data_IF_663625172478
#
_entry.id   IF_663625172478
#
_cell.length_a   1.000
_cell.length_b   1.000
_cell.length_c   1.000
_cell.angle_alpha   90.00
_cell.angle_beta   90.00
_cell.angle_gamma   90.00
#
_symmetry.space_group_name_H-M   'P 1'
#
loop_
_entity.id
_entity.type
_entity.pdbx_description
1 polymer ?
#
# COMPACT_ATOMS: atom_id res chain seq x y z
N UNK A 1 6.03 8.74 19.82
CA UNK A 1 5.63 7.94 19.03
C UNK A 1 4.70 8.63 17.42
N UNK A 2 5.73 8.41 16.47
CA UNK A 2 4.97 9.05 14.90
C UNK A 2 4.11 8.13 14.52
N UNK A 3 2.31 9.09 14.47
CA UNK A 3 1.60 8.20 14.23
C UNK A 3 1.78 7.99 12.48
N UNK A 4 1.14 6.83 11.89
CA UNK A 4 1.32 6.71 10.50
C UNK A 4 -0.12 7.70 9.97
N UNK A 5 0.24 8.65 9.00
CA UNK A 5 -0.86 8.69 8.22
C UNK A 5 -1.25 8.95 7.11
N UNK A 6 -0.51 7.91 6.46
CA UNK A 6 -0.46 7.36 4.69
C UNK A 6 0.25 6.18 4.82
N UNK A 7 -0.60 5.17 4.16
CA UNK A 7 0.15 4.02 4.16
C UNK A 7 0.03 3.86 2.33
N UNK A 8 1.64 3.39 2.03
CA UNK A 8 1.32 2.56 0.53
C UNK A 8 1.45 1.05 0.23
N UNK A 9 0.19 0.92 -0.17
CA UNK A 9 -0.18 -0.77 -0.44
C UNK A 9 0.10 -1.10 -1.84
N UNK A 10 1.15 -2.16 -1.52
CA UNK A 10 1.53 -2.85 -3.01
C UNK A 10 1.81 -4.23 -2.95
N UNK A 11 0.47 -5.30 -2.99
CA UNK A 11 1.02 -6.63 -2.67
C UNK A 11 -0.08 -6.96 -4.35
N UNK A 12 1.16 -8.40 -4.32
CA UNK A 12 0.38 -9.44 -5.03
C UNK A 12 -0.78 -10.27 -4.77
N UNK A 13 -0.91 -10.95 -3.53
CA UNK A 13 -1.88 -11.56 -2.67
C UNK A 13 -2.98 -10.86 -1.78
N UNK A 14 -3.51 -10.86 -1.79
CA UNK A 14 -4.74 -9.99 -0.86
C UNK A 14 -5.31 -10.90 0.33
N UNK A 15 -4.69 -12.33 0.11
CA UNK A 15 -5.20 -13.03 1.66
C UNK A 15 -4.76 -12.07 3.10
N UNK A 16 -5.85 -11.83 3.73
CA UNK A 16 -5.84 -11.28 5.00
C UNK A 16 -5.76 -9.93 5.05
N UNK A 17 -5.34 -9.18 3.72
CA UNK A 17 -5.09 -7.68 3.35
C UNK A 17 -6.20 -6.82 3.83
N UNK A 18 -7.63 -7.48 3.85
CA UNK A 18 -9.23 -6.77 4.46
C UNK A 18 -8.83 -6.40 5.90
N UNK A 19 -8.48 -7.38 6.54
CA UNK A 19 -8.33 -7.17 8.32
C UNK A 19 -6.74 -5.77 8.52
N UNK A 20 -6.07 -5.82 7.42
CA UNK A 20 -5.08 -4.68 7.89
C UNK A 20 -5.59 -3.38 7.39
N UNK A 21 -6.15 -3.37 6.41
CA UNK A 21 -6.60 -2.08 5.55
C UNK A 21 -7.98 -1.71 6.50
N UNK A 22 -8.83 -2.44 7.15
CA UNK A 22 -9.99 -1.90 8.41
C UNK A 22 -9.14 -1.80 8.93
N UNK A 23 -8.43 -1.92 10.03
CA UNK A 23 -7.60 -1.75 10.78
C UNK A 23 -7.10 0.07 10.83
N UNK A 24 -6.72 -0.52 9.23
CA UNK A 24 -5.62 1.39 9.72
C UNK A 24 -6.71 2.33 9.15
N UNK A 25 -7.54 1.95 8.45
CA UNK A 25 -8.83 2.93 7.83
C UNK A 25 -9.32 2.94 9.44
N UNK A 26 -10.04 2.50 10.44
CA UNK A 26 -10.22 3.08 11.72
C UNK A 26 -9.31 3.57 12.46
N UNK A 27 -7.92 3.66 12.42
CA UNK A 27 -6.81 4.75 12.96
C UNK A 27 -6.60 5.82 11.89
N UNK A 28 -7.50 6.39 10.88
CA UNK A 28 -7.48 7.24 10.23
C UNK A 28 -6.71 7.34 9.11
N UNK A 29 -5.93 6.13 8.54
CA UNK A 29 -4.87 6.10 7.76
C UNK A 29 -5.31 6.00 6.57
N UNK A 30 -5.00 7.23 5.66
CA UNK A 30 -4.91 7.20 4.33
C UNK A 30 -4.50 5.90 3.16
N UNK A 31 -4.83 5.53 2.31
CA UNK A 31 -4.35 4.70 1.44
C UNK A 31 -4.06 5.52 0.19
N UNK A 32 -2.78 4.75 -0.57
CA UNK A 32 -1.97 5.35 -1.60
C UNK A 32 -1.52 3.43 -2.49
N UNK A 33 -2.06 3.50 -3.51
CA UNK A 33 -1.88 1.97 -4.57
C UNK A 33 -2.22 2.88 -6.08
N UNK A 34 -1.82 1.72 -6.48
CA UNK A 34 -1.84 1.42 -8.20
C UNK A 34 -3.05 -0.14 -8.54
N UNK A 35 -2.79 0.10 -9.46
CA UNK A 35 -3.63 -1.15 -10.02
C UNK A 35 -4.66 -2.09 -8.86
N UNK A 36 -4.27 -3.78 -8.92
CA UNK A 36 -5.12 -4.48 -8.90
C UNK A 36 -5.20 -4.12 -6.99
N UNK A 37 -4.15 -3.70 -6.20
CA UNK A 37 -4.32 -3.50 -4.81
C UNK A 37 -5.15 -2.43 -4.67
N UNK A 38 -5.12 -1.09 -5.41
CA UNK A 38 -6.54 -0.01 -5.31
C UNK A 38 -7.47 -0.55 -5.60
N UNK A 39 -7.83 -1.16 -6.37
CA UNK A 39 -9.36 -1.25 -6.91
C UNK A 39 -9.50 -2.55 -5.72
N UNK A 40 -8.88 -3.76 -5.00
CA UNK A 40 -8.86 -4.25 -4.20
C UNK A 40 -9.63 -3.63 -2.95
N UNK A 41 -8.53 -2.39 -2.80
CA UNK A 41 -8.60 -1.52 -1.51
C UNK A 41 -10.30 -0.67 -1.52
N UNK A 42 -10.56 0.14 -2.90
CA UNK A 42 -11.92 0.61 -3.33
C UNK A 42 -13.07 -0.28 -3.06
N UNK A 43 -12.67 -1.62 -3.32
CA UNK A 43 -13.67 -2.68 -3.29
C UNK A 43 -14.13 -2.84 -1.85
N UNK A 44 -13.42 -2.75 -0.98
CA UNK A 44 -13.81 -2.70 0.03
C UNK A 44 -14.70 -1.84 0.49
N UNK A 45 -14.77 -0.53 0.15
CA UNK A 45 -15.44 0.37 0.74
C UNK A 45 -14.58 1.95 0.98
N UNK A 46 -13.37 1.77 0.84
CA UNK A 46 -12.42 2.56 1.11
C UNK A 46 -11.88 3.47 0.39
N UNK A 47 -11.40 4.45 0.62
CA UNK A 47 -10.99 5.60 -0.05
C UNK A 47 -9.62 5.35 -0.48
N UNK A 48 -9.04 5.13 -1.90
CA UNK A 48 -7.73 4.94 -2.18
C UNK A 48 -7.15 5.95 -3.02
N UNK A 49 -6.03 6.56 -2.98
CA UNK A 49 -5.57 7.45 -3.79
C UNK A 49 -4.30 6.92 -4.53
N UNK A 50 -4.28 7.31 -6.23
CA UNK A 50 -2.92 7.05 -6.98
C UNK A 50 -2.26 7.09 -6.99
N UNK A 51 -1.26 6.25 -6.91
CA UNK A 51 0.28 6.51 -6.49
C UNK A 51 0.90 8.09 -7.24
N UNK A 52 0.40 7.77 -8.12
CA UNK A 52 0.70 8.83 -9.69
C UNK A 52 0.38 10.13 -9.62
N UNK A 53 -0.66 10.40 -8.76
CA UNK A 53 -1.29 11.26 -7.87
C UNK A 53 -0.53 12.37 -7.08
N UNK A 54 0.19 11.50 -6.38
CA UNK A 54 1.03 12.06 -5.87
C UNK A 54 2.49 12.52 -5.91
N UNK A 55 3.08 11.68 -7.11
CA UNK A 55 4.44 11.54 -7.46
C UNK A 55 4.59 11.79 -9.21
N UNK A 56 5.04 12.76 -9.53
CA UNK A 56 5.53 12.88 -10.82
C UNK A 56 5.92 12.05 -11.46
N UNK A 57 6.87 10.75 -11.00
CA UNK A 57 7.24 9.46 -11.20
C UNK A 57 6.66 8.78 -11.69
N UNK A 58 6.87 8.32 -13.56
CA UNK A 58 5.51 7.93 -14.29
C UNK A 58 5.35 6.67 -14.81
N UNK A 59 6.88 5.71 -13.90
CA UNK A 59 6.54 4.39 -14.48
C UNK A 59 7.27 3.54 -13.62
N UNK A 60 7.86 3.65 -12.40
CA UNK A 60 8.79 2.50 -11.69
C UNK A 60 7.77 1.40 -11.25
N UNK A 61 7.00 1.45 -11.22
CA UNK A 61 5.75 0.10 -10.58
C UNK A 61 5.80 -1.21 -12.16
N UNK A 62 6.44 -0.65 -12.94
CA UNK A 62 6.45 -1.80 -14.13
C UNK A 62 6.80 -3.32 -13.11
N UNK A 63 6.80 -3.51 -12.28
CA UNK A 63 6.69 -5.36 -11.95
C UNK A 63 8.17 -5.72 -11.36
N UNK A 64 9.09 -4.95 -11.24
CA UNK A 64 10.31 -5.61 -10.68
C UNK A 64 10.79 -4.60 -9.43
N UNK A 65 10.41 -4.17 -8.78
CA UNK A 65 10.68 -3.24 -7.66
C UNK A 65 10.76 -4.42 -6.36
N UNK A 66 11.74 -4.65 -6.62
CA UNK A 66 12.75 -5.82 -5.38
C UNK A 66 12.72 -4.22 -4.33
N UNK A 67 12.17 -4.12 -3.17
CA UNK A 67 12.23 -3.09 -1.89
C UNK A 67 12.94 -1.63 -2.53
N UNK A 68 12.15 -1.48 -2.44
CA UNK A 68 12.87 0.28 -2.68
C UNK A 68 13.14 0.86 -0.93
N UNK A 69 13.78 0.86 -0.34
CA UNK A 69 14.06 1.39 0.55
C UNK A 69 14.61 3.07 0.53
N UNK A 70 15.21 3.55 1.62
CA UNK A 70 13.49 4.91 2.08
C UNK A 70 14.12 6.24 1.25
N UNK A 71 13.15 6.35 0.27
CA UNK A 71 13.17 7.97 -0.24
C UNK A 71 11.65 8.47 -0.54
N UNK A 72 10.41 8.12 0.47
CA UNK A 72 9.83 8.65 0.86
C UNK A 72 9.51 9.53 2.13
N UNK A 73 9.28 10.59 2.12
CA UNK A 73 8.94 11.25 2.99
C UNK A 73 8.44 10.31 4.46
N UNK A 74 9.16 11.26 5.91
CA UNK A 74 9.31 10.64 7.02
C UNK A 74 7.35 10.13 7.35
N UNK A 75 6.45 10.95 6.80
CA UNK A 75 5.07 11.05 7.14
C UNK A 75 4.53 9.58 6.27
N UNK A 76 5.26 9.04 4.91
CA UNK A 76 4.59 7.82 4.72
C UNK A 76 5.31 6.24 4.85
N UNK A 77 4.83 5.81 5.90
CA UNK A 77 5.26 4.44 6.16
C UNK A 77 4.08 3.44 6.05
N UNK A 78 3.84 2.31 5.33
CA UNK A 78 3.79 1.03 5.37
C UNK A 78 3.51 0.66 3.91
N UNK A 79 5.06 -0.66 3.91
CA UNK A 79 4.65 -1.35 2.71
C UNK A 79 4.81 -2.57 3.03
N UNK A 80 3.21 -3.27 2.58
CA UNK A 80 3.11 -4.59 2.90
C UNK A 80 3.57 -5.45 1.59
N UNK A 81 4.79 -6.74 2.25
CA UNK A 81 5.10 -7.40 0.51
C UNK A 81 4.90 -8.41 1.28
N UNK A 82 3.11 -9.30 1.16
CA UNK A 82 2.68 -10.36 1.16
C UNK A 82 3.55 -11.82 0.25
N UNK A 83 4.49 -12.03 0.35
CA UNK A 83 4.98 -13.46 0.03
C UNK A 83 4.67 -14.20 0.81
N UNK A 84 3.66 -15.20 0.30
CA UNK A 84 3.48 -16.56 1.01
C UNK A 84 4.47 -17.13 0.53
N UNK A 85 5.54 -17.27 0.81
CA UNK A 85 6.84 -17.97 1.10
C UNK A 85 7.15 -18.76 2.68
N UNK A 86 6.66 -19.67 2.65
CA UNK A 86 6.52 -20.74 3.58
C UNK A 86 5.12 -21.61 4.18
N UNK A 87 5.08 -22.62 3.14
CA UNK A 87 4.48 -23.45 3.60
C UNK A 87 4.74 -24.56 2.37
N UNK A 88 6.23 -24.76 2.91
CA UNK A 88 6.80 -26.37 2.57
C UNK A 88 7.32 -26.63 4.03
#
# INVERSE_FOLDING_TARGET
>A
MKKIKTALVSVYHKEGLDEIITKLHEDGVEFLSTGGTRQFIESLGYPCKAVEDLTSYPSILGGRVKTLHPKFSAEFYVVVNWNKTDNK
#
